data_IF_223059638203
#
_entry.id   IF_223059638203
#
_cell.length_a   1.000
_cell.length_b   1.000
_cell.length_c   1.000
_cell.angle_alpha   90.00
_cell.angle_beta   90.00
_cell.angle_gamma   90.00
#
_symmetry.space_group_name_H-M   'P 1'
#
loop_
_entity.id
_entity.type
_entity.pdbx_description
1 polymer ?
#
# COMPACT_ATOMS: atom_id res chain seq x y z
N UNK A 1 8.53 9.87 38.57
CA UNK A 1 7.86 9.64 37.33
C UNK A 1 8.89 9.00 36.38
N UNK A 2 9.00 7.55 35.85
CA UNK A 2 10.23 6.94 35.19
C UNK A 2 10.36 7.52 33.91
N UNK A 3 11.45 7.27 33.36
CA UNK A 3 12.02 8.02 31.68
C UNK A 3 10.96 7.27 30.97
N UNK A 4 10.51 6.18 31.48
CA UNK A 4 9.31 5.22 30.54
C UNK A 4 8.04 5.59 30.38
N UNK A 5 7.76 5.98 31.80
CA UNK A 5 6.11 6.56 31.91
C UNK A 5 6.27 7.85 31.10
N UNK A 6 6.93 8.57 30.60
CA UNK A 6 7.40 9.89 30.08
C UNK A 6 7.79 9.80 28.45
N UNK A 7 8.04 8.64 27.98
CA UNK A 7 8.17 8.11 26.42
C UNK A 7 6.80 7.42 26.38
N UNK A 8 6.38 6.58 26.85
CA UNK A 8 5.29 5.21 27.07
C UNK A 8 3.99 6.20 27.18
N UNK A 9 3.67 6.95 27.98
CA UNK A 9 2.54 7.48 28.15
C UNK A 9 1.89 6.86 29.08
N UNK A 10 0.38 6.82 29.53
CA UNK A 10 -0.34 6.26 30.32
C UNK A 10 -0.92 5.20 29.65
N UNK A 11 -1.20 3.62 30.08
CA UNK A 11 -1.58 2.40 29.23
C UNK A 11 -3.12 3.44 29.43
N UNK A 12 -3.92 2.73 28.40
CA UNK A 12 -4.91 2.81 27.99
C UNK A 12 -5.22 1.56 28.19
N UNK A 13 -6.50 1.61 28.90
CA UNK A 13 -7.14 0.37 29.36
C UNK A 13 -8.43 -0.08 27.99
N UNK A 14 -8.29 -1.52 28.38
CA UNK A 14 -9.02 -2.12 27.15
C UNK A 14 -10.41 -2.10 26.86
N UNK A 15 -11.28 -1.61 27.75
CA UNK A 15 -12.14 -0.68 28.10
C UNK A 15 -12.47 0.74 27.20
N UNK A 16 -11.64 1.21 27.24
CA UNK A 16 -11.60 2.85 26.24
C UNK A 16 -11.90 2.41 25.07
N UNK A 17 -11.36 0.95 24.73
CA UNK A 17 -11.04 0.97 22.91
C UNK A 17 -12.55 0.55 22.49
N UNK A 18 -13.26 -0.20 23.32
CA UNK A 18 -15.44 -0.71 22.78
C UNK A 18 -15.86 0.47 22.58
N UNK A 19 -15.56 1.63 22.62
CA UNK A 19 -16.55 2.47 22.66
C UNK A 19 -16.48 3.40 21.51
N UNK A 20 -15.50 3.70 20.92
CA UNK A 20 -15.37 4.00 19.73
C UNK A 20 -15.58 3.52 18.10
N UNK A 21 -17.00 3.21 18.09
CA UNK A 21 -17.19 2.59 16.96
C UNK A 21 -16.69 4.32 15.79
N UNK A 22 -16.01 4.26 14.68
CA UNK A 22 -15.59 5.01 13.86
C UNK A 22 -16.62 5.09 12.51
N UNK A 23 -16.74 6.22 12.50
CA UNK A 23 -18.35 5.87 11.72
C UNK A 23 -17.55 6.56 10.25
N UNK A 24 -18.21 6.20 9.49
CA UNK A 24 -18.05 5.70 7.94
C UNK A 24 -17.03 7.08 7.27
N UNK A 25 -17.24 7.61 7.63
CA UNK A 25 -16.32 8.77 7.34
C UNK A 25 -15.03 9.26 7.49
N UNK A 26 -14.45 8.65 8.93
CA UNK A 26 -13.75 8.71 9.34
C UNK A 26 -12.71 6.91 9.04
N UNK A 27 -13.98 5.94 8.94
CA UNK A 27 -13.42 4.27 8.47
C UNK A 27 -13.10 4.27 7.56
N UNK A 28 -13.59 5.30 6.14
CA UNK A 28 -12.96 4.76 4.80
C UNK A 28 -11.73 5.38 4.91
N UNK A 29 -11.25 6.58 5.30
CA UNK A 29 -9.81 6.59 5.32
C UNK A 29 -9.01 6.18 6.13
N UNK A 30 -9.69 5.57 7.25
CA UNK A 30 -8.50 4.58 8.34
C UNK A 30 -7.97 3.33 7.96
N UNK A 31 -9.28 2.64 7.28
CA UNK A 31 -9.05 1.46 6.61
C UNK A 31 -8.79 1.07 5.39
N UNK A 32 -8.78 1.88 4.16
CA UNK A 32 -9.06 2.29 2.63
C UNK A 32 -7.34 3.12 2.71
N UNK A 33 -6.27 3.76 3.46
CA UNK A 33 -5.30 4.03 3.28
C UNK A 33 -4.09 3.14 3.17
N UNK A 34 -4.38 2.19 3.22
CA UNK A 34 -3.49 0.57 3.13
C UNK A 34 -3.43 0.46 1.52
N UNK A 35 -4.71 0.08 0.89
CA UNK A 35 -5.11 0.03 -0.26
C UNK A 35 -4.61 1.53 -1.15
N UNK A 36 -5.03 2.56 -0.29
CA UNK A 36 -4.71 3.54 -1.25
C UNK A 36 -2.41 3.93 -1.55
N UNK A 37 -2.07 3.28 -0.32
CA UNK A 37 -0.51 3.64 -0.10
C UNK A 37 0.15 2.29 -1.84
N UNK A 38 -0.61 1.31 -1.26
CA UNK A 38 -0.59 -0.17 -1.99
C UNK A 38 -0.35 0.50 -3.43
N UNK A 39 -1.15 1.25 -4.30
CA UNK A 39 -1.40 1.53 -5.43
C UNK A 39 -0.19 2.74 -5.57
N UNK A 40 0.43 3.04 -5.00
CA UNK A 40 1.62 4.29 -5.33
C UNK A 40 2.76 3.32 -5.53
N UNK A 41 2.70 2.13 -5.42
CA UNK A 41 4.45 1.91 -5.23
C UNK A 41 3.97 0.17 -6.47
N UNK A 42 2.75 -0.03 -6.51
CA UNK A 42 2.74 -1.60 -6.77
C UNK A 42 2.94 -1.71 -8.23
N UNK A 43 2.27 -0.42 -8.83
CA UNK A 43 2.33 0.21 -10.80
C UNK A 43 4.37 -0.18 -10.51
N UNK A 44 5.21 0.57 -9.94
CA UNK A 44 6.47 1.01 -9.88
C UNK A 44 7.10 -0.11 -10.01
N UNK A 45 7.00 -1.06 -9.28
CA UNK A 45 7.34 -2.28 -8.68
C UNK A 45 7.13 -3.28 -10.04
N UNK A 46 5.94 -3.65 -10.66
CA UNK A 46 5.68 -4.28 -12.06
C UNK A 46 6.58 -3.47 -13.18
N UNK A 47 6.16 -2.55 -13.17
CA UNK A 47 7.48 -1.59 -14.15
C UNK A 47 8.91 -1.80 -14.09
N UNK A 48 9.44 -1.97 -12.53
CA UNK A 48 10.82 -2.34 -12.41
C UNK A 48 11.42 -3.40 -12.76
N UNK A 49 10.65 -4.66 -12.92
CA UNK A 49 10.52 -5.84 -13.35
C UNK A 49 10.91 -5.68 -14.83
N UNK A 50 9.93 -5.19 -15.29
CA UNK A 50 10.14 -4.70 -17.06
C UNK A 50 11.43 -4.46 -17.62
N UNK A 51 12.23 -3.11 -16.87
CA UNK A 51 13.16 -2.58 -17.35
C UNK A 51 13.95 -3.26 -18.03
N UNK A 52 14.28 -4.54 -18.13
CA UNK A 52 15.42 -5.15 -18.88
C UNK A 52 14.70 -5.68 -20.80
N UNK A 53 13.36 -5.17 -20.82
CA UNK A 53 12.62 -5.16 -22.02
C UNK A 53 13.16 -3.57 -22.93
N UNK A 54 13.13 -2.79 -21.85
CA UNK A 54 13.49 -1.56 -22.39
C UNK A 54 12.24 -0.55 -22.96
N UNK A 55 12.24 -0.02 -24.03
CA UNK A 55 10.86 0.37 -24.27
C UNK A 55 9.93 -0.30 -25.08
N UNK A 56 10.00 -1.55 -24.94
CA UNK A 56 8.93 -2.80 -25.16
C UNK A 56 8.67 -3.02 -24.17
N UNK A 57 8.99 -3.07 -22.68
CA UNK A 57 8.21 -3.16 -21.61
C UNK A 57 6.68 -2.34 -21.50
N UNK A 58 7.02 -0.82 -21.91
CA UNK A 58 5.98 -0.29 -21.62
C UNK A 58 4.79 -0.28 -22.48
N UNK A 59 4.60 -2.02 -23.61
CA UNK A 59 3.69 -2.08 -24.36
C UNK A 59 3.15 -3.02 -23.53
N UNK A 60 3.52 -3.85 -22.67
CA UNK A 60 3.15 -5.01 -21.67
C UNK A 60 2.52 -4.40 -20.38
N UNK A 61 2.42 -3.31 -19.99
CA UNK A 61 2.08 -2.49 -18.47
C UNK A 61 0.49 -2.72 -18.88
N UNK A 62 0.22 -2.19 -19.67
CA UNK A 62 -1.12 -1.91 -19.91
C UNK A 62 -1.72 -3.15 -19.65
N UNK A 63 -1.58 -4.42 -20.26
CA UNK A 63 -2.20 -5.78 -20.21
C UNK A 63 -2.09 -6.58 -19.19
N UNK A 64 -0.94 -6.40 -18.65
CA UNK A 64 -0.98 -6.60 -16.94
C UNK A 64 -1.18 -5.73 -16.08
N UNK A 65 -1.98 -4.85 -16.09
CA UNK A 65 -2.48 -3.69 -15.32
C UNK A 65 -3.95 -4.60 -15.24
N UNK A 66 -4.64 -4.59 -16.16
CA UNK A 66 -5.83 -5.26 -16.75
C UNK A 66 -6.16 -6.51 -16.35
N UNK A 67 -5.25 -7.28 -15.99
CA UNK A 67 -5.10 -8.44 -15.46
C UNK A 67 -5.03 -8.52 -13.56
N UNK A 68 -4.44 -7.45 -13.49
CA UNK A 68 -4.64 -6.77 -12.13
C UNK A 68 -5.61 -6.55 -11.81
N UNK A 69 -6.22 -5.69 -12.61
CA UNK A 69 -7.94 -4.66 -12.13
C UNK A 69 -8.70 -6.18 -11.84
N UNK A 70 -8.67 -7.12 -13.22
CA UNK A 70 -9.68 -8.31 -13.14
C UNK A 70 -9.43 -9.08 -11.67
N UNK A 71 -8.72 -9.28 -11.10
CA UNK A 71 -8.10 -9.97 -9.97
C UNK A 71 -8.36 -9.33 -9.13
N UNK A 72 -8.79 -8.33 -9.03
CA UNK A 72 -8.73 -7.16 -7.78
C UNK A 72 -10.78 -6.88 -7.73
N UNK A 73 -11.19 -7.25 -8.95
CA UNK A 73 -12.66 -7.13 -8.92
C UNK A 73 -13.07 -8.67 -8.55
N UNK A 74 -12.59 -9.66 -9.30
CA UNK A 74 -12.61 -10.73 -8.18
C UNK A 74 -12.53 -11.04 -6.68
N UNK A 75 -11.47 -10.44 -6.09
CA UNK A 75 -11.41 -10.36 -4.94
C UNK A 75 -12.53 -9.43 -4.01
N UNK A 76 -12.69 -8.16 -4.85
CA UNK A 76 -14.07 -7.64 -4.37
C UNK A 76 -14.63 -8.27 -3.90
N UNK A 77 -15.42 -9.57 -5.29
CA UNK A 77 -16.77 -9.79 -5.10
C UNK A 77 -16.91 -10.74 -3.79
N UNK A 78 -15.01 -11.36 -3.94
CA UNK A 78 -15.10 -12.39 -2.69
C UNK A 78 -15.35 -12.15 -1.21
N UNK A 79 -14.17 -11.08 -0.91
CA UNK A 79 -14.45 -10.24 0.16
C UNK A 79 -16.33 -9.92 0.54
N UNK A 80 -16.85 -9.34 -0.28
CA UNK A 80 -18.32 -8.80 0.05
C UNK A 80 -18.93 -9.84 0.55
N UNK A 81 -19.07 -11.62 -0.15
CA UNK A 81 -19.42 -12.43 0.16
C UNK A 81 -19.26 -12.98 1.63
N UNK A 82 -17.80 -12.88 1.81
CA UNK A 82 -17.12 -13.40 3.22
C UNK A 82 -17.82 -12.20 4.70
N UNK A 83 -17.75 -11.12 3.63
CA UNK A 83 -17.86 -9.87 4.81
C UNK A 83 -19.54 -10.59 5.73
N UNK A 84 -20.54 -10.51 4.51
CA UNK A 84 -21.99 -11.09 4.45
C UNK A 84 -22.08 -12.32 5.35
N UNK A 85 -21.39 -12.96 5.31
CA UNK A 85 -21.64 -14.54 5.84
C UNK A 85 -20.70 -14.38 7.34
N UNK A 86 -19.73 -13.63 7.16
CA UNK A 86 -19.33 -13.30 8.72
C UNK A 86 -19.14 -11.89 9.39
N UNK A 87 -20.43 -11.56 9.88
CA UNK A 87 -20.82 -10.40 10.04
C UNK A 87 -20.00 -9.80 12.00
N UNK A 88 -19.49 -11.16 12.42
CA UNK A 88 -18.58 -10.60 13.67
C UNK A 88 -17.20 -10.11 13.51
N UNK A 89 -17.00 -10.23 12.06
CA UNK A 89 -14.99 -9.99 12.01
C UNK A 89 -14.52 -11.48 10.97
N UNK A 90 -14.51 -11.26 9.84
CA UNK A 90 -14.62 -12.38 8.77
C UNK A 90 -13.32 -12.32 8.43
N UNK A 91 -12.43 -11.99 9.04
CA UNK A 91 -10.56 -12.15 8.89
C UNK A 91 -10.54 -14.09 8.40
N UNK A 92 -9.07 -13.76 7.80
CA UNK A 92 -8.97 -14.81 7.08
C UNK A 92 -8.39 -16.43 8.15
N UNK A 93 -8.15 -15.57 9.37
CA UNK A 93 -7.87 -16.75 10.33
C UNK A 93 -9.67 -17.53 10.66
N UNK A 94 -10.42 -16.35 11.22
CA UNK A 94 -11.86 -17.05 11.35
C UNK A 94 -11.98 -18.38 10.40
N UNK A 95 -12.21 -17.83 8.90
CA UNK A 95 -12.95 -18.55 8.08
C UNK A 95 -12.15 -19.70 7.53
N UNK A 96 -10.37 -19.33 7.44
CA UNK A 96 -9.76 -20.80 7.17
C UNK A 96 -10.03 -21.85 8.45
N UNK A 97 -10.04 -20.92 9.60
CA UNK A 97 -10.20 -22.30 11.04
C UNK A 97 -11.44 -23.24 10.35
N UNK A 98 -12.38 -22.39 10.52
CA UNK A 98 -14.09 -23.20 10.78
C UNK A 98 -14.42 -24.00 9.59
N UNK A 99 -13.88 -23.69 8.21
CA UNK A 99 -14.02 -24.35 6.94
C UNK A 99 -12.88 -25.68 6.90
N UNK A 100 -11.43 -25.41 7.00
CA UNK A 100 -10.34 -25.96 6.59
C UNK A 100 -9.66 -26.41 7.81
N UNK A 101 -10.03 -26.27 9.23
CA UNK A 101 -9.39 -26.35 10.66
C UNK A 101 -8.43 -25.67 11.00
N UNK A 102 -7.62 -26.13 12.15
CA UNK A 102 -6.51 -25.36 12.91
C UNK A 102 -5.83 -25.20 12.08
N UNK A 103 -5.49 -26.44 11.38
CA UNK A 103 -3.79 -26.06 10.74
C UNK A 103 -3.93 -24.88 9.82
N UNK A 104 -5.10 -24.82 8.35
CA UNK A 104 -5.29 -24.00 8.26
C UNK A 104 -5.11 -22.43 8.45
N UNK A 105 -5.79 -22.54 9.23
CA UNK A 105 -6.22 -21.15 10.09
C UNK A 105 -5.07 -20.79 10.88
N UNK A 106 -4.37 -21.64 11.51
CA UNK A 106 -2.36 -21.25 11.91
C UNK A 106 -1.81 -20.60 10.52
N UNK A 107 -1.82 -21.14 8.90
CA UNK A 107 -1.21 -20.99 8.26
C UNK A 107 -1.51 -19.33 7.54
N UNK A 108 -2.54 -19.40 7.90
CA UNK A 108 -3.44 -17.65 7.65
C UNK A 108 -2.92 -16.98 8.80
N UNK A 109 -3.04 -17.10 10.00
CA UNK A 109 -2.97 -16.18 10.47
C UNK A 109 -0.94 -15.69 10.57
N UNK A 110 0.02 -16.65 10.35
CA UNK A 110 1.38 -16.82 10.55
C UNK A 110 1.58 -15.81 9.20
N UNK A 111 0.82 -16.24 8.00
CA UNK A 111 0.31 -15.32 6.77
C UNK A 111 0.54 -13.71 6.94
N UNK A 112 -0.60 -13.42 7.87
CA UNK A 112 -1.23 -12.18 8.20
C UNK A 112 0.33 -11.29 8.64
N UNK A 113 0.54 -12.11 10.16
CA UNK A 113 1.77 -11.77 10.67
C UNK A 113 3.24 -11.28 10.05
N UNK A 114 3.11 -12.13 9.24
CA UNK A 114 4.52 -12.00 7.88
C UNK A 114 4.20 -10.24 7.32
N UNK A 115 2.61 -10.35 6.64
CA UNK A 115 1.96 -9.15 5.49
C UNK A 115 1.94 -8.22 6.57
N UNK A 116 1.87 -7.97 7.97
CA UNK A 116 1.77 -6.94 8.59
C UNK A 116 3.06 -6.15 8.77
N UNK A 117 4.61 -6.98 8.73
CA UNK A 117 5.70 -6.82 9.17
C UNK A 117 5.63 -6.09 8.11
N UNK A 118 5.96 -7.04 7.13
CA UNK A 118 6.33 -6.72 5.08
C UNK A 118 5.43 -4.92 5.34
N UNK A 119 4.19 -5.12 5.28
CA UNK A 119 3.57 -4.29 4.69
C UNK A 119 4.42 -2.70 5.78
N UNK A 120 4.55 -2.53 6.85
CA UNK A 120 5.34 -1.38 7.57
C UNK A 120 6.34 -1.62 7.38
N UNK A 121 7.33 -1.76 6.50
CA UNK A 121 8.49 -2.20 5.88
C UNK A 121 8.76 -1.60 4.82
N UNK A 122 7.89 -2.12 3.67
CA UNK A 122 7.40 -1.64 2.36
C UNK A 122 6.83 -0.42 2.25
N UNK A 123 6.31 0.25 2.97
CA UNK A 123 5.45 1.16 2.98
C UNK A 123 6.00 2.58 3.34
N UNK A 124 7.25 2.20 4.44
CA UNK A 124 8.13 3.22 4.78
C UNK A 124 9.11 3.83 4.07
N UNK A 125 10.02 2.10 3.34
CA UNK A 125 11.03 2.52 2.37
C UNK A 125 10.21 2.97 1.05
N UNK A 126 9.17 2.69 0.79
CA UNK A 126 8.59 3.23 -0.71
C UNK A 126 8.22 5.10 -0.30
N UNK A 127 7.47 5.39 0.76
CA UNK A 127 7.90 6.59 0.94
C UNK A 127 9.13 7.48 1.28
N UNK A 128 10.38 6.89 2.09
CA UNK A 128 11.60 7.32 2.15
C UNK A 128 12.15 7.54 0.69
N UNK A 129 11.64 6.78 -0.29
CA UNK A 129 11.98 6.92 -1.42
C UNK A 129 11.70 7.39 -2.28
N UNK A 130 10.05 8.16 -2.22
CA UNK A 130 9.94 9.13 -2.85
C UNK A 130 10.12 10.45 -2.35
N UNK A 131 10.55 10.48 -0.94
CA UNK A 131 11.31 11.70 -0.21
C UNK A 131 12.55 12.15 -0.61
N UNK A 132 13.43 10.97 -1.22
CA UNK A 132 14.75 10.91 -1.54
C UNK A 132 14.68 11.29 -3.10
N UNK A 133 13.72 10.86 -3.77
CA UNK A 133 13.25 11.47 -5.13
C UNK A 133 13.13 12.84 -5.27
N UNK A 134 12.49 13.52 -4.16
CA UNK A 134 12.59 15.15 -4.47
C UNK A 134 14.00 15.60 -3.79
N UNK A 135 14.59 14.90 -2.95
CA UNK A 135 15.65 15.62 -2.50
C UNK A 135 16.83 14.56 -2.37
N UNK A 136 17.69 14.83 -3.61
CA UNK A 136 18.64 14.07 -4.03
C UNK A 136 19.79 13.55 -2.64
N UNK A 137 19.88 14.90 -2.27
CA UNK A 137 21.11 15.04 -0.77
C UNK A 137 20.92 13.49 -0.24
N UNK A 138 19.80 13.02 0.46
CA UNK A 138 19.22 12.17 1.19
C UNK A 138 19.81 11.19 1.10
N UNK A 139 20.01 10.64 -0.47
CA UNK A 139 20.09 9.28 -1.09
C UNK A 139 21.08 8.74 -0.21
N UNK A 140 22.20 8.97 0.61
CA UNK A 140 23.42 8.34 1.64
C UNK A 140 22.51 8.07 2.75
N UNK A 141 21.62 8.65 3.39
CA UNK A 141 20.64 8.21 4.52
C UNK A 141 19.27 7.30 4.30
N UNK A 142 18.95 6.86 3.24
CA UNK A 142 17.94 5.78 2.61
C UNK A 142 17.81 5.16 4.11
N UNK A 143 18.59 4.16 4.71
CA UNK A 143 18.71 3.54 5.68
C UNK A 143 18.32 4.27 6.98
N UNK A 144 18.87 5.08 7.31
CA UNK A 144 18.70 5.83 8.73
C UNK A 144 17.40 6.70 8.64
N UNK A 145 17.11 7.06 7.80
CA UNK A 145 15.43 7.82 7.32
C UNK A 145 14.74 6.68 7.40
N UNK A 146 14.67 5.67 7.13
CA UNK A 146 13.47 4.65 7.24
C UNK A 146 13.17 3.62 8.62
N UNK A 147 14.89 3.88 9.58
CA UNK A 147 14.89 3.41 10.76
C UNK A 147 14.23 4.48 12.04
N UNK A 148 14.87 5.76 11.41
CA UNK A 148 13.74 6.81 12.44
C UNK A 148 12.87 6.87 12.03
N UNK A 149 11.91 6.27 11.15
CA UNK A 149 10.81 6.69 10.76
C UNK A 149 9.88 5.92 11.19
N UNK A 150 10.42 4.66 11.12
CA UNK A 150 9.38 3.63 11.91
C UNK A 150 10.03 3.31 13.49
N UNK A 151 11.08 3.60 13.86
CA UNK A 151 11.35 4.27 15.26
C UNK A 151 10.01 5.29 15.82
N UNK A 152 9.98 6.23 15.49
CA UNK A 152 8.98 7.82 15.26
C UNK A 152 7.13 7.22 15.35
N UNK A 153 7.20 5.93 14.23
CA UNK A 153 5.84 5.39 14.30
C UNK A 153 5.64 4.35 15.70
N UNK A 154 6.43 3.77 15.64
CA UNK A 154 6.92 2.86 17.05
C UNK A 154 6.09 3.63 18.09
N UNK A 155 6.91 4.63 18.52
CA UNK A 155 7.04 5.77 19.59
C UNK A 155 5.61 5.85 19.74
N UNK A 156 4.74 6.88 18.62
CA UNK A 156 3.26 7.31 18.53
C UNK A 156 2.22 6.51 18.88
N UNK A 157 2.63 4.39 18.25
CA UNK A 157 1.82 3.72 18.60
C UNK A 157 1.67 3.27 20.14
N UNK A 158 2.96 3.15 20.59
CA UNK A 158 3.26 3.06 21.98
C UNK A 158 2.95 4.29 23.04
N UNK A 159 2.09 4.91 22.26
CA UNK A 159 2.35 6.38 23.48
C UNK A 159 0.42 6.41 23.45
N UNK A 160 0.14 5.79 22.68
CA UNK A 160 -1.87 5.59 22.93
C UNK A 160 -2.46 6.95 22.14
N UNK A 161 -2.69 6.18 20.63
CA UNK A 161 -3.51 7.67 19.82
C UNK A 161 -4.38 7.69 20.34
N UNK A 162 -4.78 8.52 21.37
CA UNK A 162 -6.20 8.16 21.63
C UNK A 162 -7.22 9.38 20.56
N UNK A 163 -6.49 10.21 19.88
CA UNK A 163 -7.34 11.11 18.71
C UNK A 163 -6.84 10.42 17.42
N UNK A 164 -6.38 9.54 17.36
CA UNK A 164 -5.89 9.37 15.50
C UNK A 164 -7.02 9.30 14.12
N UNK A 165 -7.47 9.19 14.43
CA UNK A 165 -8.75 9.31 13.47
C UNK A 165 -8.77 10.93 12.68
N UNK A 166 -9.02 11.67 13.23
CA UNK A 166 -8.56 13.10 13.19
C UNK A 166 -7.23 13.67 12.31
N UNK A 167 -6.22 12.80 12.96
CA UNK A 167 -4.65 12.73 12.31
C UNK A 167 -4.18 12.75 11.05
N UNK A 168 -4.98 11.39 10.94
CA UNK A 168 -4.74 10.64 9.72
C UNK A 168 -6.06 11.02 8.68
N UNK A 169 -7.10 11.32 9.11
CA UNK A 169 -7.68 11.69 7.99
C UNK A 169 -7.12 13.35 6.68
N UNK A 170 -6.58 13.98 6.83
CA UNK A 170 -6.07 15.27 6.61
C UNK A 170 -4.63 14.68 5.40
N UNK A 171 -3.95 13.71 5.73
CA UNK A 171 -2.64 13.47 5.17
C UNK A 171 -3.56 12.29 4.12
N UNK A 172 -4.13 11.47 4.15
CA UNK A 172 -5.24 10.86 3.32
C UNK A 172 -6.06 12.03 2.20
N UNK A 173 -7.02 12.66 2.47
CA UNK A 173 -7.75 13.49 1.06
C UNK A 173 -6.70 14.19 1.10
N UNK A 174 -5.35 15.09 1.14
CA UNK A 174 -4.52 15.22 0.64
C UNK A 174 -3.78 14.46 -0.31
N UNK A 175 -3.43 13.22 0.17
CA UNK A 175 -2.61 12.19 -0.98
C UNK A 175 -3.65 12.01 -2.30
N UNK A 176 -4.92 11.50 -1.73
CA UNK A 176 -6.11 11.32 -3.08
C UNK A 176 -6.18 12.80 -3.59
N UNK A 177 -6.08 14.36 -3.32
CA UNK A 177 -6.63 15.42 -3.87
C UNK A 177 -5.65 15.73 -4.45
N UNK A 178 -4.17 15.53 -4.52
CA UNK A 178 -3.29 15.90 -4.78
C UNK A 178 -2.72 15.01 -5.76
N UNK A 179 -2.77 13.21 -6.16
CA UNK A 179 -2.84 12.35 -6.94
C UNK A 179 -3.91 12.26 -7.91
N UNK A 180 -4.87 13.03 -7.90
CA UNK A 180 -6.12 13.12 -8.53
C UNK A 180 -5.72 14.21 -9.42
N UNK A 181 -5.35 15.47 -8.98
CA UNK A 181 -4.79 16.39 -9.50
C UNK A 181 -3.92 16.37 -10.57
N UNK A 182 -3.05 15.54 -10.59
CA UNK A 182 -1.73 14.90 -11.10
C UNK A 182 -2.14 14.48 -11.93
N UNK A 183 -2.97 13.62 -12.31
CA UNK A 183 -3.69 12.22 -13.03
C UNK A 183 -4.47 13.55 -13.88
N UNK A 184 -5.42 14.05 -13.53
CA UNK A 184 -6.31 15.68 -14.14
C UNK A 184 -5.24 16.23 -15.30
N UNK A 185 -4.47 17.24 -14.72
CA UNK A 185 -3.32 17.55 -15.15
C UNK A 185 -2.50 16.80 -16.16
N UNK A 186 -2.01 15.63 -16.27
CA UNK A 186 -1.61 15.11 -17.01
C UNK A 186 -1.95 14.32 -18.22
N UNK A 187 -3.89 13.94 -17.79
CA UNK A 187 -4.68 14.08 -18.75
C UNK A 187 -4.50 14.99 -19.90
N UNK A 188 -4.99 16.36 -19.34
CA UNK A 188 -4.84 17.44 -20.06
C UNK A 188 -3.92 17.83 -20.91
N UNK A 189 -2.94 17.73 -19.72
CA UNK A 189 -1.35 18.17 -21.20
C UNK A 189 -1.27 16.97 -22.26
N UNK A 190 -2.04 15.70 -22.33
CA UNK A 190 -1.55 14.59 -22.99
C UNK A 190 -2.87 14.59 -24.37
N UNK A 191 -4.05 15.23 -23.73
CA UNK A 191 -5.66 15.75 -24.86
C UNK A 191 -4.63 16.95 -25.32
N UNK A 192 -4.30 17.87 -25.06
CA UNK A 192 -4.20 19.01 -25.46
C UNK A 192 -2.84 18.98 -26.61
N UNK A 193 -1.69 18.09 -26.26
CA UNK A 193 -0.49 17.75 -27.03
C UNK A 193 -0.75 17.06 -27.98
N UNK A 194 -2.07 16.47 -28.37
CA UNK A 194 -2.07 15.25 -29.75
C UNK A 194 -1.44 13.68 -28.85
N UNK A 195 -1.14 13.51 -27.54
CA UNK A 195 -0.69 12.89 -27.33
C UNK A 195 0.79 12.00 -26.96
N UNK A 196 1.41 13.95 -27.52
CA UNK A 196 2.83 14.14 -26.96
C UNK A 196 2.97 15.38 -26.23
N UNK A 197 2.56 14.81 -25.07
CA UNK A 197 3.18 15.83 -23.92
C UNK A 197 4.74 16.53 -23.91
N UNK A 198 5.07 17.08 -24.32
CA UNK A 198 6.43 18.33 -23.90
C UNK A 198 7.18 17.86 -22.57
N UNK A 199 8.17 17.10 -22.18
CA UNK A 199 8.57 16.81 -20.68
C UNK A 199 9.44 18.04 -20.20
N UNK A 200 9.14 18.44 -19.39
CA UNK A 200 9.58 19.89 -18.61
C UNK A 200 11.41 19.79 -18.43
N UNK A 201 11.28 18.14 -17.59
CA UNK A 201 13.25 17.60 -18.04
C UNK A 201 13.10 16.35 -18.56
N UNK A 202 14.00 16.56 -19.33
CA UNK A 202 14.00 15.15 -20.35
C UNK A 202 14.28 13.67 -19.36
N UNK A 203 13.21 13.28 -19.76
CA UNK A 203 13.52 11.63 -18.99
C UNK A 203 14.69 10.70 -19.12
N UNK A 204 15.79 10.04 -17.89
CA UNK A 204 16.51 9.25 -18.35
C UNK A 204 16.40 8.48 -19.85
N UNK A 205 17.55 8.17 -20.78
CA UNK A 205 17.46 7.56 -21.63
C UNK A 205 17.27 5.91 -21.21
N UNK A 206 15.84 5.13 -21.97
CA UNK A 206 15.39 3.85 -21.39
C UNK A 206 16.52 2.94 -22.13
N UNK A 207 16.35 2.50 -21.11
CA UNK A 207 17.94 1.12 -21.52
C UNK A 207 17.83 0.11 -22.46
N UNK A 208 18.47 0.07 -23.37
CA UNK A 208 18.67 -0.98 -24.21
C UNK A 208 17.76 -2.01 -24.04
N UNK A 209 17.26 -2.82 -24.53
CA UNK A 209 16.82 -4.09 -24.33
C UNK A 209 17.86 -5.18 -23.96
N UNK A 210 18.17 -5.65 -23.02
CA UNK A 210 19.11 -6.33 -22.25
C UNK A 210 18.22 -8.31 -22.60
N UNK A 211 17.22 -8.06 -22.55
CA UNK A 211 16.03 -9.83 -22.44
C UNK A 211 15.11 -9.45 -23.54
N UNK A 212 14.65 -10.89 -24.11
CA UNK A 212 13.63 -10.72 -24.40
C UNK A 212 12.48 -11.22 -24.20
N UNK A 213 11.17 -10.86 -24.57
CA UNK A 213 9.70 -11.39 -23.54
C UNK A 213 9.88 -12.64 -23.76
N UNK A 214 9.55 -12.73 -22.24
CA UNK A 214 9.79 -14.13 -21.81
C UNK A 214 8.33 -14.24 -21.16
N UNK A 215 7.38 -15.53 -21.37
CA UNK A 215 6.02 -15.46 -20.13
C UNK A 215 6.70 -15.38 -18.77
N UNK A 216 8.03 -15.83 -18.48
CA UNK A 216 8.50 -15.84 -16.79
C UNK A 216 8.69 -14.72 -16.58
N UNK A 217 8.94 -13.51 -17.51
CA UNK A 217 9.31 -12.23 -16.47
C UNK A 217 7.82 -11.28 -16.99
N UNK A 218 6.90 -11.95 -17.54
CA UNK A 218 5.54 -11.20 -17.77
C UNK A 218 4.57 -12.02 -16.17
N UNK A 219 4.94 -12.35 -16.10
CA UNK A 219 4.29 -13.31 -14.35
C UNK A 219 5.33 -12.66 -13.60
N UNK A 220 6.38 -12.50 -13.24
CA UNK A 220 7.36 -11.90 -12.61
C UNK A 220 6.33 -10.36 -12.07
N UNK A 221 6.23 -9.68 -13.60
CA UNK A 221 5.86 -8.42 -13.07
C UNK A 221 4.49 -8.17 -12.98
N UNK A 222 3.69 -9.31 -13.22
CA UNK A 222 2.21 -9.35 -13.07
C UNK A 222 2.43 -9.81 -11.27
N UNK A 223 3.04 -11.05 -10.94
CA UNK A 223 2.83 -11.25 -9.40
C UNK A 223 3.44 -10.06 -8.66
N UNK A 224 4.66 -8.87 -9.04
CA UNK A 224 5.34 -7.48 -8.43
C UNK A 224 4.18 -7.02 -8.46
N UNK A 225 3.60 -6.61 -9.22
CA UNK A 225 2.25 -5.62 -9.31
C UNK A 225 0.69 -6.05 -8.68
N UNK A 226 1.08 -7.54 -8.40
CA UNK A 226 0.15 -7.76 -7.41
C UNK A 226 -0.09 -7.47 -6.28
N UNK A 227 1.23 -6.41 -5.82
CA UNK A 227 1.49 -5.70 -4.34
C UNK A 227 0.64 -4.19 -4.47
N UNK A 228 -0.01 -4.13 -5.69
CA UNK A 228 -0.42 -2.75 -5.59
C UNK A 228 -2.32 -2.94 -4.70
N UNK A 229 -2.68 -4.40 -5.06
CA UNK A 229 -3.86 -4.59 -4.42
C UNK A 229 -4.08 -5.17 -3.04
N UNK A 230 -2.29 -5.61 -2.07
CA UNK A 230 -2.95 -5.16 -0.88
C UNK A 230 -3.42 -4.10 0.38
N UNK A 231 -3.74 -4.91 1.26
CA UNK A 231 -4.31 -3.41 2.12
C UNK A 231 -5.76 -3.18 2.23
N UNK A 232 -6.39 -4.69 0.62
CA UNK A 232 -8.13 -4.20 1.00
C UNK A 232 -8.27 -5.50 2.22
N UNK A 233 -7.22 -6.45 2.32
CA UNK A 233 -7.63 -7.37 3.62
C UNK A 233 -7.85 -6.33 4.71
N UNK A 234 -7.62 -5.40 5.23
CA UNK A 234 -7.41 -4.43 6.15
C UNK A 234 -9.15 -4.45 6.38
N UNK A 235 -9.95 -4.06 5.28
CA UNK A 235 -11.74 -3.80 5.60
C UNK A 235 -11.94 -5.04 5.47
N UNK A 236 -11.75 -6.72 5.28
CA UNK A 236 -12.52 -7.41 5.49
C UNK A 236 -12.06 -7.78 7.17
N UNK A 237 -11.17 -7.30 7.76
CA UNK A 237 -10.18 -8.30 8.82
C UNK A 237 -11.04 -6.83 10.12
N UNK A 238 -11.51 -5.42 9.50
CA UNK A 238 -11.89 -4.93 11.04
C UNK A 238 -13.60 -4.25 10.72
#
# INVERSE_FOLDING_TARGET
>A
MSVLDRMLGRPLASAEEEEQKVGALAGVPMLGLDALSSAAYGPEAALTVLLPLGVLGLAYIGPITIVILALLTILYFSYRQTIVAYPTGGGSYTVAKENLGTRAGLLAAASLLLDYILNVAVGIAAGVGALVSAVPVLHPHILALCLLTLAIIALVNLRGVRESGAAFILPTYLFVGTLGLTLLVGLARTLLSHGQPQPVEAPPAVPAATAGVTLWLLMRSFSSGCTAMTGVEAISNG
#
